data_IF_378950210294
#
_entry.id   IF_378950210294
#
_cell.length_a   1.000
_cell.length_b   1.000
_cell.length_c   1.000
_cell.angle_alpha   90.00
_cell.angle_beta   90.00
_cell.angle_gamma   90.00
#
_symmetry.space_group_name_H-M   'P 1'
#
loop_
_entity.id
_entity.type
_entity.pdbx_description
1 polymer ?
#
# COMPACT_ATOMS: atom_id res chain seq x y z
N UNK A 1 6.59 31.93 26.46
CA UNK A 1 7.74 30.34 25.82
C UNK A 1 6.18 29.01 26.34
N UNK A 2 5.68 28.29 25.75
CA UNK A 2 4.76 27.50 26.23
C UNK A 2 5.71 25.91 26.22
N UNK A 3 5.89 25.37 27.84
CA UNK A 3 6.58 24.74 28.33
C UNK A 3 5.95 23.12 28.31
N UNK A 4 6.44 22.50 27.95
CA UNK A 4 5.43 20.92 27.97
C UNK A 4 6.37 19.57 28.76
N UNK A 5 5.30 19.05 29.25
CA UNK A 5 6.05 17.68 29.56
C UNK A 5 6.00 16.61 28.28
N UNK A 6 6.40 15.92 28.71
CA UNK A 6 6.27 14.61 27.65
C UNK A 6 6.13 13.33 28.66
N UNK A 7 5.31 12.18 28.21
CA UNK A 7 5.26 10.99 28.54
C UNK A 7 5.58 9.87 27.16
N UNK A 8 6.47 8.79 27.46
CA UNK A 8 6.57 7.85 26.88
C UNK A 8 6.18 6.39 27.18
N UNK A 9 5.34 6.07 26.42
CA UNK A 9 4.92 4.58 26.64
C UNK A 9 5.42 3.50 25.81
N UNK A 10 5.37 2.00 26.34
CA UNK A 10 5.73 1.11 25.10
C UNK A 10 4.68 1.17 23.80
N UNK A 11 4.79 1.48 22.57
CA UNK A 11 3.86 0.19 21.95
C UNK A 11 3.34 -0.98 21.62
N UNK A 12 1.77 -0.86 21.98
CA UNK A 12 1.43 -1.97 21.76
C UNK A 12 2.05 -3.05 20.39
N UNK A 13 2.22 -3.86 21.22
CA UNK A 13 2.75 -5.32 20.09
C UNK A 13 1.87 -6.00 19.64
N UNK A 14 0.55 -6.44 20.06
CA UNK A 14 -0.41 -7.10 20.05
C UNK A 14 -1.61 -6.29 20.18
N UNK A 15 -2.55 -6.88 19.48
CA UNK A 15 -4.41 -6.58 19.51
C UNK A 15 -5.08 -6.99 20.24
N UNK A 16 -5.76 -6.33 20.48
CA UNK A 16 -7.01 -6.62 22.37
C UNK A 16 -8.13 -7.71 21.17
N UNK A 17 -8.51 -8.08 21.80
CA UNK A 17 -10.17 -8.94 21.02
C UNK A 17 -11.29 -7.51 21.44
N UNK A 18 -12.09 -7.30 20.34
CA UNK A 18 -13.61 -6.26 20.55
C UNK A 18 -14.25 -6.87 19.83
N UNK A 19 -14.99 -6.44 20.34
CA UNK A 19 -17.17 -6.79 19.81
C UNK A 19 -16.92 -6.39 18.79
N UNK A 20 -17.06 -7.49 17.55
CA UNK A 20 -17.36 -6.67 16.38
C UNK A 20 -16.04 -7.03 14.87
N UNK A 21 -14.91 -6.82 15.70
CA UNK A 21 -13.71 -6.88 15.53
C UNK A 21 -13.19 -8.47 15.21
N UNK A 22 -13.24 -8.78 14.00
CA UNK A 22 -12.85 -10.55 13.33
C UNK A 22 -11.04 -10.57 13.15
N UNK A 23 -10.94 -9.23 12.32
CA UNK A 23 -9.25 -9.55 11.89
C UNK A 23 -8.14 -9.25 12.81
N UNK A 24 -7.31 -9.61 12.72
CA UNK A 24 -5.69 -9.45 13.70
C UNK A 24 -5.35 -8.16 13.62
N UNK A 25 -5.71 -7.47 12.11
CA UNK A 25 -5.09 -6.57 12.08
C UNK A 25 -5.99 -5.21 12.61
N UNK A 26 -7.41 -5.61 12.86
CA UNK A 26 -8.52 -5.00 12.98
C UNK A 26 -8.28 -4.92 15.08
N UNK A 27 -7.75 -5.87 15.48
CA UNK A 27 -7.78 -6.21 16.99
C UNK A 27 -6.86 -5.25 17.26
N UNK A 28 -5.55 -4.90 16.49
CA UNK A 28 -4.37 -4.01 16.61
C UNK A 28 -4.42 -2.90 16.70
N UNK A 29 -5.64 -2.16 15.17
CA UNK A 29 -5.97 -0.79 15.33
C UNK A 29 -6.76 -0.56 16.97
N UNK A 30 -7.90 -1.04 16.85
CA UNK A 30 -8.72 -1.03 18.46
C UNK A 30 -7.57 -0.74 19.27
N UNK A 31 -6.71 -1.57 19.29
CA UNK A 31 -5.53 -1.13 20.91
C UNK A 31 -4.99 -0.15 21.04
N UNK A 32 -4.49 -0.26 19.43
CA UNK A 32 -4.15 1.63 18.89
C UNK A 32 -5.16 2.62 19.46
N UNK A 33 -5.93 2.64 19.27
CA UNK A 33 -6.75 3.54 19.15
C UNK A 33 -7.31 3.63 20.74
N UNK A 34 -8.03 2.47 21.42
CA UNK A 34 -7.82 2.64 22.87
C UNK A 34 -6.84 3.04 23.25
N UNK A 35 -5.17 3.25 22.92
CA UNK A 35 -4.24 4.16 24.10
C UNK A 35 -4.28 5.19 23.52
N UNK A 36 -4.21 5.83 22.41
CA UNK A 36 -4.54 7.30 21.85
C UNK A 36 -5.81 7.82 22.83
N UNK A 37 -7.16 7.18 22.83
CA UNK A 37 -8.25 7.52 23.64
C UNK A 37 -7.84 7.95 24.92
N UNK A 38 -7.15 6.66 25.77
CA UNK A 38 -6.90 6.95 26.87
C UNK A 38 -5.75 8.07 27.60
N UNK A 39 -4.96 8.08 26.55
CA UNK A 39 -4.04 9.16 26.76
C UNK A 39 -4.35 10.44 26.52
N UNK A 40 -5.21 10.62 25.28
CA UNK A 40 -6.28 11.63 25.58
C UNK A 40 -7.22 12.04 26.11
N UNK A 41 -7.45 11.47 27.08
CA UNK A 41 -8.52 11.63 28.04
C UNK A 41 -7.73 12.19 29.33
N UNK A 42 -6.25 11.85 29.30
CA UNK A 42 -5.54 12.12 30.00
C UNK A 42 -5.00 13.60 29.81
N UNK A 43 -5.35 14.13 28.74
CA UNK A 43 -4.70 15.61 28.10
C UNK A 43 -3.53 15.35 27.79
N UNK A 44 -2.82 13.95 27.26
CA UNK A 44 -1.73 13.96 26.22
C UNK A 44 -1.83 13.86 24.78
N UNK A 45 -1.64 14.62 23.97
CA UNK A 45 -1.22 14.83 22.65
C UNK A 45 -0.09 13.81 21.86
N UNK A 46 -0.80 13.05 21.12
CA UNK A 46 0.01 11.75 20.50
C UNK A 46 1.07 12.96 19.68
N UNK A 47 2.19 12.37 19.56
CA UNK A 47 3.49 12.88 18.99
C UNK A 47 4.12 12.02 17.86
N UNK A 48 4.31 10.92 17.72
CA UNK A 48 4.32 9.99 17.04
C UNK A 48 5.27 8.57 17.60
N UNK A 49 5.17 7.68 16.73
CA UNK A 49 5.86 6.15 17.32
C UNK A 49 6.73 6.48 16.63
N UNK A 50 7.92 5.74 17.79
CA UNK A 50 9.74 5.23 17.48
C UNK A 50 10.25 4.27 18.20
N UNK A 51 11.29 3.64 17.08
CA UNK A 51 11.78 2.29 17.21
C UNK A 51 13.11 2.62 18.00
N UNK A 52 13.54 2.14 19.26
CA UNK A 52 14.92 2.72 19.50
C UNK A 52 15.39 1.76 20.30
N UNK A 53 17.03 1.17 20.17
CA UNK A 53 17.71 0.10 20.47
C UNK A 53 17.65 0.82 22.45
N UNK A 54 17.38 -0.72 22.89
CA UNK A 54 17.30 -0.63 24.49
C UNK A 54 18.44 -1.89 24.92
N UNK A 55 19.84 -1.06 25.42
CA UNK A 55 20.48 -2.39 26.38
C UNK A 55 19.98 -2.48 27.64
N UNK A 56 20.15 -4.04 27.56
CA UNK A 56 19.41 -5.24 28.35
C UNK A 56 20.30 -5.90 28.86
N UNK A 57 20.53 -6.40 30.18
CA UNK A 57 21.83 -7.43 30.41
C UNK A 57 21.06 -8.79 29.71
N UNK A 58 22.22 -9.64 29.33
CA UNK A 58 22.26 -10.89 29.00
C UNK A 58 22.92 -11.73 29.65
N UNK A 59 22.42 -13.00 30.40
CA UNK A 59 23.22 -13.68 31.08
C UNK A 59 24.21 -13.05 32.58
N UNK A 60 25.14 -14.06 32.76
CA UNK A 60 25.68 -12.97 33.95
C UNK A 60 27.16 -11.76 33.25
N UNK A 61 27.33 -11.79 32.50
CA UNK A 61 28.40 -10.97 32.12
C UNK A 61 27.95 -9.85 30.55
N UNK A 62 27.11 -10.38 29.73
CA UNK A 62 26.65 -9.89 28.56
C UNK A 62 25.66 -8.39 28.57
N UNK A 63 25.52 -8.00 27.53
CA UNK A 63 24.36 -7.06 27.17
C UNK A 63 23.76 -7.72 25.91
N UNK A 64 23.01 -7.26 25.58
CA UNK A 64 22.06 -7.27 24.52
C UNK A 64 21.29 -6.13 24.16
N UNK A 65 21.55 -5.68 22.97
CA UNK A 65 20.80 -4.59 22.13
C UNK A 65 19.41 -5.06 21.77
N UNK A 66 18.45 -4.51 22.44
CA UNK A 66 16.78 -4.97 21.87
C UNK A 66 16.11 -3.66 21.49
N UNK A 67 15.57 -3.67 19.77
CA UNK A 67 14.77 -3.22 19.06
C UNK A 67 13.61 -2.80 19.80
N UNK A 68 13.25 -1.55 20.55
CA UNK A 68 11.86 -1.50 20.94
C UNK A 68 10.56 -0.05 20.19
N UNK A 69 9.78 -0.47 19.91
CA UNK A 69 8.90 0.49 19.72
C UNK A 69 7.73 1.27 20.66
N UNK A 70 8.33 2.15 20.56
CA UNK A 70 7.80 3.48 22.25
C UNK A 70 6.84 4.29 21.21
N UNK A 71 5.76 5.02 22.02
CA UNK A 71 4.63 5.78 21.67
C UNK A 71 5.27 7.12 22.80
N UNK A 72 4.99 8.30 21.76
CA UNK A 72 5.32 9.68 22.68
C UNK A 72 4.46 10.55 22.41
N UNK A 73 4.34 11.01 23.70
CA UNK A 73 3.28 12.25 24.23
C UNK A 73 3.53 13.42 24.57
N UNK A 74 3.38 14.25 24.45
CA UNK A 74 3.38 15.70 24.84
C UNK A 74 1.82 16.23 25.57
N UNK A 75 1.94 16.88 27.04
CA UNK A 75 1.02 18.58 27.25
C UNK A 75 1.41 19.10 27.28
N UNK A 76 1.09 20.34 27.85
CA UNK A 76 1.68 21.80 28.39
C UNK A 76 1.76 21.52 29.61
N UNK A 77 2.97 22.97 30.23
CA UNK A 77 2.63 22.79 32.00
C UNK A 77 2.82 24.25 31.89
N UNK A 78 1.64 24.54 32.01
CA UNK A 78 1.24 25.93 32.10
C UNK A 78 -0.21 26.50 32.42
N UNK A 79 -0.24 27.85 33.46
CA UNK A 79 -1.76 28.09 33.75
C UNK A 79 -1.83 28.16 32.23
N UNK A 80 -3.40 27.53 31.73
CA UNK A 80 -4.36 27.33 30.44
C UNK A 80 -4.99 28.95 30.89
N UNK A 81 -4.71 29.94 31.05
CA UNK A 81 -5.13 31.03 30.26
C UNK A 81 -5.15 31.23 29.03
N UNK A 82 -6.79 30.34 28.79
CA UNK A 82 -7.70 30.53 27.71
C UNK A 82 -6.91 30.07 26.48
N UNK A 83 -6.01 29.61 26.65
CA UNK A 83 -5.78 29.22 24.98
C UNK A 83 -7.31 28.25 24.90
N UNK A 84 -8.26 28.78 24.78
CA UNK A 84 -9.54 28.12 24.21
C UNK A 84 -8.53 27.67 22.92
N UNK A 85 -8.73 26.33 22.25
CA UNK A 85 -8.90 26.12 21.03
C UNK A 85 -9.84 26.52 20.50
N UNK A 86 -9.74 28.04 19.97
CA UNK A 86 -11.06 28.72 19.22
C UNK A 86 -11.26 27.74 17.90
N UNK A 87 -12.18 26.87 17.98
CA UNK A 87 -12.16 26.28 17.22
C UNK A 87 -12.87 27.35 15.57
N UNK A 88 -11.41 27.65 15.16
CA UNK A 88 -10.85 28.05 13.62
C UNK A 88 -11.35 26.54 13.16
N UNK A 89 -12.44 26.83 13.08
CA UNK A 89 -13.32 26.06 11.69
C UNK A 89 -12.78 26.83 10.41
N UNK A 90 -11.62 26.47 9.96
CA UNK A 90 -11.08 26.80 8.97
C UNK A 90 -11.98 25.84 8.01
N UNK A 91 -12.80 26.36 7.21
CA UNK A 91 -14.13 25.56 6.65
C UNK A 91 -13.30 24.95 5.89
N UNK A 92 -13.43 23.72 6.27
CA UNK A 92 -12.71 22.42 5.14
C UNK A 92 -13.43 23.10 3.76
N UNK A 93 -12.56 23.28 2.86
CA UNK A 93 -13.07 23.21 1.44
C UNK A 93 -13.82 21.79 1.35
N UNK A 94 -15.41 21.67 1.42
CA UNK A 94 -16.03 20.38 0.92
C UNK A 94 -15.21 19.65 0.27
N UNK A 95 -14.01 19.26 0.27
CA UNK A 95 -13.32 18.29 -0.75
C UNK A 95 -14.72 17.22 -0.72
N UNK A 96 -15.78 17.60 -1.71
CA UNK A 96 -16.65 16.69 -2.15
C UNK A 96 -15.84 15.51 -3.02
N UNK A 97 -17.17 14.31 -2.61
CA UNK A 97 -16.32 13.24 -2.80
C UNK A 97 -15.86 12.79 -4.13
N UNK A 98 -14.69 12.72 -4.23
CA UNK A 98 -14.00 12.80 -5.97
C UNK A 98 -13.67 11.05 -6.17
N UNK A 99 -14.49 10.45 -5.27
CA UNK A 99 -14.89 8.88 -5.44
C UNK A 99 -16.64 9.13 -5.76
N UNK A 100 -17.05 9.77 -6.86
CA UNK A 100 -18.06 8.88 -7.76
C UNK A 100 -17.29 8.13 -8.29
N UNK A 101 -18.07 6.83 -7.59
CA UNK A 101 -17.81 5.84 -9.16
C UNK A 101 -17.40 5.86 -10.13
N UNK A 102 -16.23 5.07 -10.35
CA UNK A 102 -15.88 5.51 -12.01
C UNK A 102 -16.94 4.27 -12.43
N UNK A 103 -17.73 4.34 -13.23
CA UNK A 103 -18.75 3.81 -13.59
C UNK A 103 -18.02 2.29 -14.28
N UNK A 104 -17.43 1.12 -13.36
CA UNK A 104 -17.20 -0.34 -13.94
C UNK A 104 -17.66 -0.41 -15.11
N UNK A 105 -17.12 0.03 -16.14
CA UNK A 105 -17.29 -0.08 -17.51
C UNK A 105 -17.49 -1.82 -17.55
N UNK A 106 -18.66 -2.34 -17.35
CA UNK A 106 -18.74 -4.09 -17.62
C UNK A 106 -18.24 -4.84 -19.03
N UNK A 107 -17.54 -5.64 -19.14
CA UNK A 107 -16.94 -6.00 -20.21
C UNK A 107 -17.27 -7.75 -20.00
N UNK A 108 -18.31 -8.02 -21.34
CA UNK A 108 -18.27 -9.71 -21.37
C UNK A 108 -17.86 -10.13 -22.44
N UNK A 109 -17.93 -11.75 -22.84
CA UNK A 109 -17.16 -12.34 -23.74
C UNK A 109 -18.31 -12.46 -24.81
N UNK A 110 -17.91 -11.82 -26.46
CA UNK A 110 -18.71 -11.77 -27.12
C UNK A 110 -19.24 -12.94 -27.68
N UNK A 111 -20.74 -13.25 -27.34
CA UNK A 111 -21.41 -14.22 -27.71
C UNK A 111 -22.11 -15.02 -26.53
N UNK A 112 -21.56 -14.63 -25.09
CA UNK A 112 -22.61 -15.30 -23.69
C UNK A 112 -23.59 -14.74 -23.66
N UNK A 113 -24.57 -15.45 -23.74
CA UNK A 113 -25.81 -15.93 -23.68
C UNK A 113 -26.46 -15.20 -22.43
N UNK A 114 -25.59 -15.18 -20.97
CA UNK A 114 -25.60 -15.07 -19.77
C UNK A 114 -25.24 -13.50 -19.74
N UNK A 115 -24.62 -12.71 -20.24
CA UNK A 115 -24.35 -10.98 -20.82
C UNK A 115 -25.34 -10.02 -20.51
N UNK A 116 -25.02 -9.17 -19.49
CA UNK A 116 -25.72 -7.96 -18.94
C UNK A 116 -25.75 -6.95 -20.64
N UNK A 117 -27.08 -6.64 -20.79
CA UNK A 117 -27.45 -5.57 -22.17
C UNK A 117 -26.17 -4.84 -22.29
N UNK A 118 -25.95 -3.78 -21.32
CA UNK A 118 -25.11 -3.00 -21.79
C UNK A 118 -23.22 -3.44 -21.06
N UNK A 119 -22.98 -4.32 -21.35
CA UNK A 119 -21.52 -4.86 -21.17
C UNK A 119 -21.18 -4.97 -22.36
N UNK A 120 -19.97 -4.29 -23.06
CA UNK A 120 -19.14 -4.02 -24.06
C UNK A 120 -18.74 -5.15 -24.39
N UNK A 121 -18.82 -5.99 -25.77
CA UNK A 121 -18.31 -7.23 -26.12
C UNK A 121 -16.76 -7.61 -25.94
N UNK A 122 -16.43 -8.16 -25.97
CA UNK A 122 -14.60 -8.65 -25.66
C UNK A 122 -14.50 -9.77 -26.02
N UNK A 123 -13.43 -10.02 -26.85
CA UNK A 123 -12.95 -11.56 -27.63
C UNK A 123 -12.71 -12.12 -26.68
N UNK A 124 -13.39 -13.51 -26.73
CA UNK A 124 -12.71 -14.11 -25.52
C UNK A 124 -10.99 -14.83 -25.76
N UNK A 125 -10.45 -15.47 -24.69
CA UNK A 125 -8.83 -15.89 -25.01
C UNK A 125 -8.72 -16.48 -26.03
N UNK A 126 -9.91 -17.62 -26.58
CA UNK A 126 -9.35 -18.22 -28.00
C UNK A 126 -9.54 -17.16 -29.11
N UNK A 127 -10.09 -16.20 -29.41
CA UNK A 127 -9.90 -15.17 -30.17
C UNK A 127 -9.28 -14.49 -30.48
N UNK A 128 -8.71 -14.13 -29.20
CA UNK A 128 -7.56 -12.90 -28.64
C UNK A 128 -6.00 -14.07 -29.61
N UNK A 129 -5.60 -15.14 -28.89
CA UNK A 129 -5.03 -15.81 -29.57
C UNK A 129 -4.98 -16.09 -31.30
N UNK A 130 -6.13 -16.16 -31.62
CA UNK A 130 -6.57 -16.33 -33.22
C UNK A 130 -5.86 -14.86 -34.41
N UNK A 131 -6.49 -14.02 -33.30
CA UNK A 131 -5.84 -12.42 -34.19
C UNK A 131 -4.33 -12.18 -33.39
N UNK A 132 -3.65 -12.68 -32.96
CA UNK A 132 -1.75 -12.73 -32.69
C UNK A 132 -1.64 -13.27 -33.26
N UNK A 133 -1.93 -14.60 -34.35
CA UNK A 133 -1.24 -15.39 -35.13
C UNK A 133 -1.52 -15.30 -36.62
N UNK A 134 -1.37 -13.90 -37.19
CA UNK A 134 -1.20 -13.73 -38.41
C UNK A 134 -0.50 -14.93 -39.69
N UNK A 135 -0.28 -15.65 -39.14
CA UNK A 135 0.53 -16.85 -39.61
C UNK A 135 1.53 -16.12 -40.62
N UNK A 136 2.31 -14.95 -40.33
CA UNK A 136 3.72 -15.06 -41.10
C UNK A 136 5.19 -14.93 -40.76
N UNK A 137 5.18 -16.45 -39.50
CA UNK A 137 6.04 -16.28 -39.04
C UNK A 137 6.99 -17.57 -39.93
N UNK A 138 6.82 -18.49 -40.74
CA UNK A 138 7.24 -19.28 -41.15
C UNK A 138 7.62 -19.38 -42.50
N UNK A 139 8.01 -17.90 -42.92
CA UNK A 139 8.76 -17.48 -44.00
C UNK A 139 10.19 -17.70 -43.35
N UNK A 140 10.87 -19.01 -43.28
CA UNK A 140 12.34 -19.29 -43.06
C UNK A 140 12.75 -17.94 -44.59
N UNK A 141 14.09 -17.53 -44.00
CA UNK A 141 14.42 -17.00 -45.01
C UNK A 141 15.02 -18.24 -45.82
N UNK A 142 15.20 -18.00 -47.16
CA UNK A 142 16.21 -17.81 -48.66
C UNK A 142 17.11 -17.82 -49.04
N UNK A 143 17.55 -17.42 -47.61
CA UNK A 143 19.04 -16.91 -47.31
C UNK A 143 20.18 -17.83 -47.66
N UNK A 144 20.02 -19.07 -47.45
CA UNK A 144 20.51 -20.02 -47.13
C UNK A 144 21.17 -20.53 -48.92
N UNK A 145 20.16 -20.36 -49.86
CA UNK A 145 20.54 -20.85 -51.10
C UNK A 145 21.18 -19.60 -52.23
N UNK A 146 21.01 -18.53 -51.78
CA UNK A 146 21.93 -17.46 -52.29
C UNK A 146 23.34 -17.35 -52.09
N UNK A 147 23.52 -17.83 -51.17
CA UNK A 147 24.64 -17.61 -50.37
C UNK A 147 25.69 -18.89 -51.07
N UNK A 148 25.02 -20.18 -51.64
CA UNK A 148 25.92 -21.38 -52.14
C UNK A 148 25.68 -21.25 -53.31
N UNK A 149 24.78 -20.26 -54.06
CA UNK A 149 25.07 -19.79 -55.48
C UNK A 149 26.11 -18.70 -55.62
N UNK A 150 26.32 -17.49 -54.66
CA UNK A 150 27.32 -16.51 -54.93
C UNK A 150 28.76 -17.62 -54.54
N UNK A 151 28.86 -18.34 -53.52
CA UNK A 151 30.16 -19.48 -53.80
C UNK A 151 30.29 -19.69 -54.69
N UNK A 152 29.21 -20.54 -55.55
CA UNK A 152 29.73 -20.84 -56.92
C UNK A 152 30.33 -20.49 -57.94
N UNK A 153 29.97 -19.13 -57.98
CA UNK A 153 30.36 -18.36 -59.30
C UNK A 153 31.51 -17.35 -59.03
N UNK A 154 31.87 -17.59 -57.58
CA UNK A 154 33.24 -17.15 -57.55
C UNK A 154 34.34 -17.81 -57.84
N UNK A 155 34.19 -19.54 -57.92
CA UNK A 155 35.28 -20.41 -57.79
C UNK A 155 35.13 -20.85 -59.44
N UNK A 156 34.37 -20.15 -60.20
CA UNK A 156 34.32 -20.54 -61.80
C UNK A 156 35.59 -19.31 -62.48
N UNK A 157 36.16 -18.10 -62.06
CA UNK A 157 36.59 -17.47 -62.55
C UNK A 157 38.67 -16.88 -62.19
N UNK A 158 38.66 -18.51 -61.77
CA UNK A 158 40.45 -18.99 -61.65
C UNK A 158 40.56 -20.30 -62.31
#
# INVERSE_FOLDING_TARGET
MMMFEYKVVPAPAKGTKAKGVKTPQGRFAVTIEQLLNDMGADGWEFQRAELLPSEERQGLTGSTTNWRNVMVFRRPTGSVEETEPAAQIESVPTVAPVHAPEAVTLTATAGDPEADTDAIPVPGAGAREMVADDGVEELSPVSGITTALKARAQQQHD
#
